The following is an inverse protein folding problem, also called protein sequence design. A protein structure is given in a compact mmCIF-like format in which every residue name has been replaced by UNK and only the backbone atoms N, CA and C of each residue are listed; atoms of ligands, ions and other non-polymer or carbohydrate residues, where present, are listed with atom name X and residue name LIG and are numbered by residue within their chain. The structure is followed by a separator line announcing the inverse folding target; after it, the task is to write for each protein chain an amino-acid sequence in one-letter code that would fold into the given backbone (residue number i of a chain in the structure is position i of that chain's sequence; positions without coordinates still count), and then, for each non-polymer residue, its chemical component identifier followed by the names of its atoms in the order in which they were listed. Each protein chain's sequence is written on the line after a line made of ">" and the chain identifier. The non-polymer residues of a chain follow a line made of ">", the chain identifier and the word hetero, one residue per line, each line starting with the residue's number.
data_IF_915881665605
#
_entry.id   IF_915881665605
#
_cell.length_a   1.000
_cell.length_b   1.000
_cell.length_c   1.000
_cell.angle_alpha   90.00
_cell.angle_beta   90.00
_cell.angle_gamma   90.00
#
_symmetry.space_group_name_H-M   'P 1'
#
loop_
_entity.id
_entity.type
_entity.pdbx_description
1 polymer ?
#
# COMPACT_ATOMS: atom_id res chain seq x y z
N UNK A 1 -35.34 -24.09 27.56
CA UNK A 1 -34.81 -24.90 26.10
C UNK A 1 -34.80 -23.29 24.68
N UNK A 2 -33.15 -22.72 25.69
CA UNK A 2 -32.87 -21.65 24.83
C UNK A 2 -31.87 -21.59 23.68
N UNK A 3 -32.46 -21.30 22.31
CA UNK A 3 -31.31 -21.30 21.08
C UNK A 3 -30.08 -20.41 21.33
N UNK A 4 -29.17 -20.64 21.23
CA UNK A 4 -27.67 -19.64 21.45
C UNK A 4 -27.88 -19.49 19.56
N UNK A 5 -27.47 -18.10 19.99
CA UNK A 5 -27.68 -17.15 18.63
C UNK A 5 -26.13 -17.14 18.57
N UNK A 6 -25.56 -17.91 17.16
CA UNK A 6 -24.16 -17.41 16.70
C UNK A 6 -23.70 -15.80 16.33
N UNK A 7 -22.93 -15.41 17.15
CA UNK A 7 -22.11 -14.47 16.55
C UNK A 7 -21.19 -14.42 15.68
N UNK A 8 -21.18 -14.34 14.36
CA UNK A 8 -19.71 -14.17 13.48
C UNK A 8 -19.23 -13.48 13.75
N UNK A 9 -17.59 -13.70 14.47
CA UNK A 9 -16.52 -13.07 14.75
C UNK A 9 -15.62 -13.02 13.35
N UNK A 10 -15.60 -11.51 13.16
CA UNK A 10 -14.62 -11.35 11.93
C UNK A 10 -13.14 -11.13 12.61
N UNK A 11 -12.32 -12.17 12.96
CA UNK A 11 -11.34 -12.40 13.25
C UNK A 11 -10.59 -12.01 11.96
N UNK A 12 -9.90 -10.70 11.79
CA UNK A 12 -9.21 -10.10 10.73
C UNK A 12 -7.42 -10.69 12.01
N UNK A 13 -7.15 -11.50 11.49
CA UNK A 13 -5.49 -11.77 11.83
C UNK A 13 -4.84 -11.66 10.57
N UNK A 14 -4.17 -10.64 10.31
CA UNK A 14 -2.50 -10.29 10.09
C UNK A 14 -1.68 -11.08 10.39
N UNK A 15 -1.08 -12.27 9.93
CA UNK A 15 -0.07 -13.01 9.85
C UNK A 15 0.88 -12.33 8.82
N UNK A 16 1.77 -11.59 9.07
CA UNK A 16 2.80 -11.04 8.08
C UNK A 16 3.53 -12.40 7.74
N UNK A 17 3.32 -13.62 6.43
CA UNK A 17 4.26 -14.05 5.91
C UNK A 17 4.38 -13.88 4.80
N UNK A 18 6.16 -13.52 4.06
CA UNK A 18 6.12 -13.27 2.88
C UNK A 18 5.66 -13.90 1.77
N UNK A 19 4.79 -13.10 0.79
CA UNK A 19 4.32 -13.74 -0.47
C UNK A 19 2.98 -14.09 -0.83
N UNK A 20 2.51 -13.78 -1.63
CA UNK A 20 1.45 -13.87 -1.98
C UNK A 20 -0.21 -13.65 -1.62
N UNK A 21 -0.33 -12.63 -2.79
CA UNK A 21 -1.86 -11.91 -2.40
C UNK A 21 -2.83 -13.31 -3.20
N UNK A 22 -3.70 -13.67 -1.89
CA UNK A 22 -5.30 -14.12 -2.68
C UNK A 22 -6.09 -14.16 -1.69
N UNK A 23 -7.23 -13.18 -2.25
CA UNK A 23 -8.49 -13.06 -2.14
C UNK A 23 -9.77 -14.61 -1.94
N UNK A 24 -10.87 -14.34 -1.98
CA UNK A 24 -11.88 -14.57 -0.24
C UNK A 24 -12.26 -16.24 -1.32
N UNK A 25 -11.61 -17.29 -0.17
CA UNK A 25 -12.18 -18.90 -0.68
C UNK A 25 -12.25 -19.39 0.95
N UNK A 26 -13.70 -19.80 1.00
CA UNK A 26 -13.86 -20.45 2.09
C UNK A 26 -12.61 -21.60 2.93
N UNK A 27 -12.13 -21.34 4.07
CA UNK A 27 -11.38 -21.65 5.03
C UNK A 27 -11.78 -22.70 5.85
N UNK A 28 -11.81 -23.36 5.74
CA UNK A 28 -11.71 -24.94 6.00
C UNK A 28 -11.12 -24.67 7.72
N UNK A 29 -12.06 -25.39 9.46
CA UNK A 29 -11.30 -26.26 10.56
C UNK A 29 -9.76 -26.53 9.68
N UNK A 30 -8.63 -25.86 10.38
CA UNK A 30 -7.18 -25.67 10.46
C UNK A 30 -6.73 -25.46 12.20
N UNK A 31 -7.11 -26.98 12.24
CA UNK A 31 -6.49 -27.24 13.56
C UNK A 31 -4.91 -27.29 13.70
N UNK A 32 -4.20 -26.14 13.96
CA UNK A 32 -2.74 -26.45 14.31
C UNK A 32 -1.70 -25.13 13.98
N UNK A 33 -1.45 -24.11 14.41
CA UNK A 33 -0.31 -24.09 15.38
C UNK A 33 -0.12 -22.63 15.95
N UNK A 34 0.15 -22.43 17.21
CA UNK A 34 0.84 -21.60 17.93
C UNK A 34 1.15 -21.97 19.37
N UNK A 35 2.48 -21.54 19.95
CA UNK A 35 3.09 -21.99 21.56
C UNK A 35 1.94 -21.24 22.46
N UNK A 36 1.85 -21.37 23.49
CA UNK A 36 1.14 -21.24 24.35
C UNK A 36 1.21 -19.58 25.06
N UNK A 37 0.45 -18.63 24.64
CA UNK A 37 0.67 -17.61 24.90
C UNK A 37 -0.60 -16.46 24.38
N UNK A 38 -0.75 -15.31 24.94
CA UNK A 38 -1.73 -14.30 24.31
C UNK A 38 -0.84 -13.44 23.68
N UNK A 39 -1.44 -12.87 22.27
CA UNK A 39 -0.85 -12.25 21.60
C UNK A 39 -0.16 -10.62 22.19
N UNK A 40 1.01 -9.96 21.95
CA UNK A 40 1.49 -9.15 22.75
C UNK A 40 0.46 -7.79 23.00
N UNK A 41 -0.14 -7.76 21.68
CA UNK A 41 -1.32 -6.95 21.71
C UNK A 41 -2.53 -7.21 21.31
N UNK A 42 -3.66 -7.77 22.50
CA UNK A 42 -5.03 -7.87 22.35
C UNK A 42 -6.50 -6.88 21.84
N UNK A 43 -7.08 -7.10 21.39
CA UNK A 43 -7.94 -5.69 21.00
C UNK A 43 -9.81 -6.64 20.76
N UNK A 44 -10.43 -5.89 21.69
CA UNK A 44 -12.05 -6.76 22.15
C UNK A 44 -12.66 -5.61 22.04
N UNK A 45 -13.38 -5.34 21.32
CA UNK A 45 -14.91 -4.66 20.88
C UNK A 45 -15.98 -5.23 22.03
N UNK A 46 -16.63 -4.25 22.96
CA UNK A 46 -17.29 -4.15 23.78
C UNK A 46 -18.82 -3.69 23.08
N UNK A 47 -19.71 -4.17 23.02
CA UNK A 47 -21.13 -3.78 22.34
C UNK A 47 -22.13 -3.80 23.78
N UNK A 48 -23.69 -3.66 22.85
CA UNK A 48 -24.66 -3.60 24.07
C UNK A 48 -25.40 -4.69 24.93
N UNK A 49 -24.48 -6.04 24.10
CA UNK A 49 -24.78 -7.22 25.05
C UNK A 49 -23.41 -7.82 25.33
N UNK A 50 -22.57 -7.16 25.93
CA UNK A 50 -21.20 -7.36 26.33
C UNK A 50 -21.82 -7.55 27.99
N UNK A 51 -20.90 -8.84 28.67
CA UNK A 51 -21.22 -9.12 30.16
C UNK A 51 -19.82 -8.65 30.32
N UNK A 52 -20.18 -7.51 31.59
CA UNK A 52 -18.16 -6.78 31.85
C UNK A 52 -18.01 -7.81 32.81
N UNK A 53 -18.56 -8.79 33.41
CA UNK A 53 -18.01 -9.85 34.55
C UNK A 53 -16.96 -10.47 33.61
N UNK A 54 -17.81 -11.04 32.68
CA UNK A 54 -16.94 -12.21 31.64
C UNK A 54 -16.03 -11.11 30.88
N UNK A 55 -16.32 -10.11 30.80
CA UNK A 55 -15.28 -9.37 30.01
C UNK A 55 -13.26 -8.99 31.09
N UNK A 56 -13.86 -8.72 32.43
CA UNK A 56 -12.92 -8.73 33.41
C UNK A 56 -12.33 -9.87 33.62
N UNK A 57 -12.35 -11.27 33.56
CA UNK A 57 -12.22 -12.23 33.64
C UNK A 57 -11.00 -12.63 32.22
N UNK A 58 -11.42 -12.40 31.16
CA UNK A 58 -10.91 -12.52 29.36
C UNK A 58 -9.73 -11.25 29.75
N UNK A 59 -9.82 -10.38 30.46
CA UNK A 59 -9.02 -9.70 30.00
C UNK A 59 -7.39 -9.39 31.01
N UNK A 60 -7.92 -10.31 32.37
CA UNK A 60 -6.87 -10.98 33.11
C UNK A 60 -6.33 -12.35 32.89
N UNK A 61 -6.71 -12.90 32.05
CA UNK A 61 -6.61 -14.14 31.10
C UNK A 61 -5.44 -13.62 30.37
N UNK A 62 -5.89 -12.40 29.75
CA UNK A 62 -5.37 -12.25 28.44
C UNK A 62 -3.30 -11.98 28.69
N UNK A 63 -3.55 -11.05 29.85
CA UNK A 63 -2.49 -10.51 30.76
C UNK A 63 -1.54 -11.36 31.33
N UNK A 64 -2.26 -12.47 32.17
CA UNK A 64 -1.66 -13.38 32.82
C UNK A 64 -1.25 -14.66 31.90
N UNK A 65 -1.90 -14.30 30.30
CA UNK A 65 -1.32 -15.50 29.40
C UNK A 65 0.15 -14.73 28.35
N UNK A 66 0.22 -13.35 28.74
CA UNK A 66 1.48 -12.47 28.64
C UNK A 66 0.96 -11.31 27.87
N UNK A 67 0.30 -11.22 27.54
CA UNK A 67 -0.43 -9.83 26.53
C UNK A 67 0.17 -8.33 27.00
N UNK A 68 0.84 -7.89 26.63
CA UNK A 68 1.61 -6.96 26.84
C UNK A 68 0.52 -5.91 27.32
N UNK A 69 -0.07 -5.67 25.89
CA UNK A 69 -1.55 -4.82 26.06
C UNK A 69 -3.43 -5.48 25.75
N UNK A 70 -3.87 -4.71 26.44
CA UNK A 70 -5.13 -5.48 26.04
C UNK A 70 -6.39 -4.26 25.87
N UNK A 71 -6.64 -3.78 24.87
CA UNK A 71 -7.91 -2.75 24.38
C UNK A 71 -8.85 -2.63 24.29
N UNK A 72 -10.13 -2.28 25.01
CA UNK A 72 -11.36 -2.63 25.10
C UNK A 72 -12.07 -1.40 24.42
N UNK A 73 -12.03 -1.60 23.08
CA UNK A 73 -12.99 -0.51 22.05
C UNK A 73 -14.27 -0.70 22.83
N UNK A 74 -14.95 0.49 23.52
CA UNK A 74 -16.56 0.81 23.92
C UNK A 74 -17.04 1.19 23.06
N UNK A 75 -17.80 0.17 22.38
CA UNK A 75 -19.06 0.69 21.20
C UNK A 75 -20.60 1.47 21.99
N UNK A 76 -20.09 1.24 23.27
CA UNK A 76 -21.91 1.97 24.14
C UNK A 76 -21.99 3.07 24.74
N UNK A 77 -22.30 4.14 24.57
CA UNK A 77 -21.62 5.23 25.23
C UNK A 77 -21.06 6.13 24.82
N UNK A 78 -19.94 6.73 25.51
CA UNK A 78 -19.03 8.06 24.78
C UNK A 78 -18.27 6.73 24.02
N UNK A 79 -17.94 7.09 22.88
CA UNK A 79 -16.79 6.23 22.13
C UNK A 79 -15.34 6.59 22.94
N UNK A 80 -14.58 5.19 23.55
CA UNK A 80 -13.63 5.56 24.30
C UNK A 80 -12.93 4.05 23.94
N UNK A 81 -11.39 4.02 24.38
CA UNK A 81 -10.71 3.08 24.28
C UNK A 81 -10.32 2.68 26.19
N UNK A 82 -10.22 1.49 26.58
CA UNK A 82 -9.60 1.19 27.79
C UNK A 82 -8.40 0.47 27.27
N UNK A 83 -7.52 1.00 28.08
CA UNK A 83 -6.00 0.63 28.00
C UNK A 83 -5.76 -0.34 29.09
N UNK A 84 -5.51 -1.97 28.86
CA UNK A 84 -5.42 -2.84 30.40
C UNK A 84 -3.95 -2.71 29.82
N UNK A 85 -2.77 -2.34 31.07
CA UNK A 85 -1.43 -3.33 30.77
C UNK A 85 -0.94 -3.81 32.54
N UNK A 86 -0.54 -4.61 31.91
CA UNK A 86 -0.09 -6.21 32.97
C UNK A 86 0.38 -4.53 34.55
N UNK A 87 0.05 -5.02 35.87
CA UNK A 87 0.36 -4.29 37.07
C UNK A 87 0.24 -2.91 37.30
N UNK A 88 -0.51 -2.27 36.14
CA UNK A 88 -0.99 -0.45 36.36
C UNK A 88 -2.33 -0.59 35.93
N UNK A 89 -3.06 1.05 36.28
CA UNK A 89 -4.30 1.36 36.55
C UNK A 89 -4.79 1.03 34.95
N UNK A 90 -6.16 1.35 35.16
CA UNK A 90 -6.79 1.05 33.59
C UNK A 90 -6.38 2.41 32.78
N UNK A 91 -5.96 2.93 31.98
CA UNK A 91 -5.99 4.64 31.48
C UNK A 91 -7.20 4.59 30.19
N UNK A 92 -8.17 5.34 30.56
CA UNK A 92 -8.98 5.57 29.90
C UNK A 92 -8.67 6.84 28.41
N UNK A 93 -8.83 6.32 27.16
CA UNK A 93 -8.70 7.14 25.82
C UNK A 93 -9.81 7.67 24.90
N UNK A 94 -10.31 8.64 24.72
CA UNK A 94 -11.50 9.54 24.00
C UNK A 94 -10.80 9.81 22.34
N UNK A 95 -11.96 10.04 21.69
CA UNK A 95 -11.83 9.96 20.25
C UNK A 95 -10.44 11.05 19.52
N UNK A 96 -9.57 12.05 20.46
CA UNK A 96 -9.40 12.83 20.62
C UNK A 96 -7.58 12.03 20.75
N UNK A 97 -7.48 11.31 21.50
CA UNK A 97 -6.66 10.87 21.65
C UNK A 97 -5.81 9.72 20.72
N UNK A 98 -4.54 9.24 21.06
CA UNK A 98 -3.77 8.17 20.47
C UNK A 98 -3.23 6.91 21.08
N UNK A 99 -3.47 5.78 20.52
CA UNK A 99 -3.15 4.71 21.09
C UNK A 99 -1.54 4.82 20.74
N UNK A 100 -1.01 3.68 21.71
CA UNK A 100 0.25 3.16 21.71
C UNK A 100 0.73 2.33 22.43
N UNK A 101 1.38 1.18 21.48
CA UNK A 101 2.50 -0.14 22.08
C UNK A 101 3.30 -0.29 21.40
N UNK A 102 4.44 0.64 22.55
CA UNK A 102 5.90 0.26 22.09
C UNK A 102 6.38 -1.14 21.86
N UNK A 103 7.28 -1.23 20.73
CA UNK A 103 7.50 -2.56 20.60
C UNK A 103 6.74 -3.56 20.12
N UNK A 104 5.47 -3.41 19.71
CA UNK A 104 4.74 -3.84 18.91
C UNK A 104 3.91 -3.25 17.74
N UNK A 105 3.92 -1.67 17.85
CA UNK A 105 2.77 -0.86 16.84
C UNK A 105 4.23 0.11 16.59
N UNK A 106 4.37 0.11 15.07
CA UNK A 106 5.53 0.83 14.39
C UNK A 106 4.70 2.45 14.52
N UNK A 107 3.82 2.40 14.61
CA UNK A 107 3.26 3.90 14.15
C UNK A 107 1.68 4.17 15.38
N UNK A 108 1.81 5.30 16.09
CA UNK A 108 0.40 5.71 16.73
C UNK A 108 -0.80 5.44 16.11
N UNK A 109 -1.50 5.48 16.76
CA UNK A 109 -3.30 4.67 15.83
C UNK A 109 -4.51 5.66 16.81
N UNK A 110 -4.88 6.37 15.90
CA UNK A 110 -5.58 7.21 16.54
C UNK A 110 -6.98 7.01 16.99
N UNK A 111 -7.42 6.75 18.16
CA UNK A 111 -8.47 6.19 18.94
C UNK A 111 -9.73 6.03 17.79
N UNK A 112 -10.02 7.26 17.09
CA UNK A 112 -11.05 7.29 16.21
C UNK A 112 -11.25 6.25 15.07
N UNK A 113 -9.96 5.76 14.68
CA UNK A 113 -9.62 5.06 13.37
C UNK A 113 -10.37 3.16 14.00
N UNK A 114 -10.81 3.18 15.24
CA UNK A 114 -11.11 1.93 15.72
C UNK A 114 -12.68 2.34 15.76
N UNK A 115 -13.09 3.21 15.26
CA UNK A 115 -14.65 3.66 15.07
C UNK A 115 -14.81 3.60 13.78
N UNK A 116 -14.04 4.70 12.76
CA UNK A 116 -14.03 5.44 11.57
C UNK A 116 -13.53 4.76 10.90
N UNK A 117 -14.51 3.97 9.55
CA UNK A 117 -13.69 3.55 8.38
C UNK A 117 -12.81 3.81 7.43
N UNK A 118 -12.80 5.27 7.31
CA UNK A 118 -11.99 6.32 6.62
C UNK A 118 -11.03 6.09 7.60
N UNK A 119 -10.47 6.75 8.61
CA UNK A 119 -9.94 6.77 9.36
C UNK A 119 -8.79 5.31 9.63
N UNK A 120 -9.57 4.26 9.49
CA UNK A 120 -8.71 2.86 9.57
C UNK A 120 -8.03 2.66 8.22
N UNK A 121 -8.62 3.20 7.27
CA UNK A 121 -8.24 2.83 5.94
C UNK A 121 -6.90 3.65 5.93
N UNK A 122 -7.32 4.65 6.38
CA UNK A 122 -5.87 5.66 6.54
C UNK A 122 -4.58 5.39 7.15
N UNK A 123 -5.08 5.10 8.42
CA UNK A 123 -3.56 4.15 9.02
C UNK A 123 -3.39 3.04 8.17
N UNK A 124 -3.93 2.17 7.88
CA UNK A 124 -3.59 1.00 7.14
C UNK A 124 -2.78 1.06 6.08
N UNK A 125 -3.17 2.34 5.43
CA UNK A 125 -2.33 2.78 3.87
C UNK A 125 -1.64 3.17 4.42
N UNK A 126 -1.23 3.84 5.63
CA UNK A 126 0.29 4.68 5.64
C UNK A 126 1.30 3.37 6.65
N UNK A 127 0.71 2.34 7.14
CA UNK A 127 1.42 1.00 7.69
C UNK A 127 1.73 0.43 6.45
N UNK A 128 1.13 0.17 5.42
CA UNK A 128 1.56 -0.15 4.59
C UNK A 128 2.40 -0.01 3.23
N UNK A 129 2.55 1.16 3.46
CA UNK A 129 3.16 2.35 2.68
C UNK A 129 5.13 2.12 2.92
N UNK A 130 4.41 2.80 4.58
CA UNK A 130 6.16 2.29 5.30
C UNK A 130 6.52 1.22 5.34
N UNK A 131 5.92 -0.01 5.14
CA UNK A 131 6.58 -1.51 4.37
C UNK A 131 6.89 -1.58 3.55
N UNK A 132 6.88 -0.92 2.58
CA UNK A 132 7.15 -0.80 1.14
C UNK A 132 8.38 0.36 1.05
N UNK A 133 8.59 0.58 2.51
CA UNK A 133 9.77 1.84 2.11
C UNK A 133 9.66 3.33 1.92
N UNK A 134 8.24 3.45 1.69
CA UNK A 134 7.41 4.75 1.31
C UNK A 134 6.82 5.48 2.47
N UNK A 135 7.63 6.96 2.80
CA UNK A 135 6.77 7.99 3.85
C UNK A 135 5.47 7.53 4.09
N UNK A 136 4.66 7.78 2.93
CA UNK A 136 3.39 7.72 2.81
C UNK A 136 2.81 8.17 1.12
N UNK A 137 1.79 8.29 0.84
CA UNK A 137 1.32 8.16 -0.70
C UNK A 137 2.24 9.66 -1.64
N UNK A 138 2.36 10.84 -1.12
CA UNK A 138 3.17 11.60 -1.78
C UNK A 138 4.37 11.16 -2.09
N UNK A 139 5.16 10.69 -1.49
CA UNK A 139 6.12 9.95 -1.77
C UNK A 139 6.37 9.08 -2.94
N UNK A 140 5.02 8.03 -2.96
CA UNK A 140 4.64 6.94 -4.27
C UNK A 140 4.43 8.25 -5.50
N UNK A 141 3.76 9.03 -5.44
CA UNK A 141 3.35 9.60 -6.25
C UNK A 141 4.41 10.78 -7.00
N UNK A 142 5.26 11.05 -5.98
CA UNK A 142 6.69 11.94 -6.85
C UNK A 142 7.38 11.35 -7.54
N UNK A 143 7.76 9.80 -7.26
CA UNK A 143 8.53 8.70 -7.49
C UNK A 143 7.83 8.99 -9.67
N UNK A 144 6.27 8.40 -9.30
CA UNK A 144 5.60 8.23 -10.23
C UNK A 144 5.78 9.05 -11.52
N UNK A 145 5.77 10.51 -10.86
CA UNK A 145 5.77 11.73 -11.90
C UNK A 145 7.36 11.77 -12.34
N UNK A 146 8.73 11.63 -11.61
CA UNK A 146 9.73 11.42 -12.06
C UNK A 146 9.72 10.51 -13.05
N UNK A 147 9.97 9.13 -12.85
CA UNK A 147 9.57 8.44 -13.69
C UNK A 147 8.92 8.37 -15.11
N UNK A 148 7.91 9.28 -15.12
CA UNK A 148 7.22 9.33 -15.86
C UNK A 148 7.48 11.05 -17.17
N UNK A 149 8.18 11.59 -16.26
CA UNK A 149 9.03 12.78 -16.83
C UNK A 149 10.06 12.49 -17.50
N UNK A 150 11.16 11.60 -17.03
CA UNK A 150 12.07 10.76 -17.41
C UNK A 150 11.78 10.00 -18.59
N UNK A 151 10.81 9.60 -18.69
CA UNK A 151 9.92 8.47 -19.76
C UNK A 151 9.63 9.25 -21.16
N UNK A 152 8.77 10.49 -20.56
CA UNK A 152 8.33 11.20 -21.65
C UNK A 152 9.60 12.22 -22.22
N UNK A 153 10.37 12.62 -21.74
CA UNK A 153 11.36 13.11 -21.99
C UNK A 153 12.41 12.58 -22.47
N UNK A 154 12.76 11.24 -22.79
CA UNK A 154 13.38 10.67 -23.80
C UNK A 154 12.50 10.18 -25.09
N UNK A 155 10.69 9.99 -25.02
CA UNK A 155 10.11 9.78 -25.79
C UNK A 155 9.97 11.15 -26.64
N UNK A 156 9.80 12.13 -26.18
CA UNK A 156 10.21 13.83 -26.92
C UNK A 156 10.91 14.09 -27.73
N UNK A 157 12.56 13.68 -27.13
CA UNK A 157 13.93 13.52 -27.60
C UNK A 157 13.86 12.79 -28.74
N UNK A 158 13.58 11.23 -28.56
CA UNK A 158 13.49 10.69 -29.79
C UNK A 158 12.30 10.71 -31.18
N UNK A 159 11.44 11.52 -30.52
CA UNK A 159 10.23 11.79 -31.45
C UNK A 159 10.55 13.27 -32.77
N UNK A 160 11.40 14.09 -31.90
CA UNK A 160 12.00 15.46 -32.45
C UNK A 160 13.26 14.67 -33.26
N UNK A 161 13.67 14.27 -32.64
CA UNK A 161 15.34 13.81 -33.63
C UNK A 161 14.70 12.91 -35.00
N UNK A 162 13.71 12.28 -34.95
CA UNK A 162 12.74 11.37 -36.08
C UNK A 162 12.19 12.44 -37.06
N UNK A 163 12.16 13.10 -36.67
CA UNK A 163 11.11 14.62 -37.04
C UNK A 163 11.89 15.57 -37.49
N UNK A 164 13.19 15.97 -37.04
CA UNK A 164 13.71 16.68 -37.38
C UNK A 164 15.10 15.82 -38.73
N UNK A 165 14.75 14.33 -38.56
CA UNK A 165 15.72 13.73 -39.84
C UNK A 165 15.03 13.52 -41.38
N UNK A 166 13.30 13.47 -41.10
CA UNK A 166 12.51 13.83 -41.70
C UNK A 166 12.41 15.03 -42.49
N UNK A 167 12.39 16.23 -41.61
CA UNK A 167 12.79 17.65 -42.24
C UNK A 167 13.70 17.66 -42.79
N UNK A 168 15.02 16.80 -42.66
CA UNK A 168 16.21 17.52 -43.78
C UNK A 168 15.93 16.65 -44.98
N UNK A 169 15.43 15.05 -44.71
CA UNK A 169 15.40 14.50 -46.08
C UNK A 169 14.59 15.48 -47.35
N UNK A 170 13.56 15.88 -46.65
CA UNK A 170 12.26 16.77 -47.50
C UNK A 170 13.46 18.08 -47.70
N UNK A 171 14.06 18.62 -46.95
CA UNK A 171 14.70 19.76 -47.31
C UNK A 171 15.69 19.71 -48.91
N UNK A 172 16.21 18.27 -48.50
CA UNK A 172 17.06 18.06 -49.52
C UNK A 172 16.10 17.23 -50.90
N UNK A 173 15.01 17.20 -50.86
CA UNK A 173 14.30 16.49 -51.78
C UNK A 173 14.44 14.91 -51.86
N UNK A 174 14.66 14.31 -50.53
CA UNK A 174 14.91 12.85 -50.59
C UNK A 174 13.24 12.34 -50.10
N UNK A 175 12.76 11.94 -51.42
CA UNK A 175 11.27 11.22 -50.57
C UNK A 175 11.44 10.40 -49.93
N UNK A 176 10.41 10.00 -49.23
CA UNK A 176 10.82 9.42 -48.05
C UNK A 176 9.33 8.39 -48.05
N UNK A 177 8.95 6.91 -48.18
CA UNK A 177 7.89 6.38 -48.54
C UNK A 177 6.92 6.25 -47.05
N UNK A 178 5.62 5.63 -47.06
CA UNK A 178 4.56 5.94 -45.72
C UNK A 178 5.90 4.57 -45.06
N UNK A 179 6.46 3.18 -45.49
CA UNK A 179 6.56 2.54 -44.63
C UNK A 179 8.21 3.13 -43.72
N UNK A 180 8.62 3.42 -44.64
CA UNK A 180 10.39 4.29 -44.26
C UNK A 180 10.05 5.42 -43.09
N UNK A 181 9.23 5.96 -43.36
CA UNK A 181 8.70 7.94 -42.67
C UNK A 181 8.21 6.57 -41.02
N UNK A 182 7.49 5.36 -41.26
CA UNK A 182 7.23 4.96 -40.01
C UNK A 182 8.20 3.83 -38.99
N UNK A 183 9.50 3.77 -39.88
CA UNK A 183 10.37 3.07 -39.13
C UNK A 183 11.66 4.41 -38.76
N UNK A 184 11.26 5.40 -39.27
CA UNK A 184 12.23 6.20 -38.47
C UNK A 184 11.09 6.91 -36.89
N UNK A 185 10.13 7.04 -37.16
CA UNK A 185 9.21 7.38 -36.03
C UNK A 185 9.35 6.07 -35.05
N UNK A 186 9.25 5.26 -35.35
CA UNK A 186 9.04 4.05 -34.57
C UNK A 186 10.63 3.97 -33.74
N UNK A 187 11.19 4.24 -34.49
CA UNK A 187 12.94 3.89 -34.04
C UNK A 187 12.73 4.46 -32.58
N UNK A 188 13.42 3.38 -31.48
CA UNK A 188 13.55 3.54 -30.28
C UNK A 188 14.89 3.71 -29.87
N UNK A 189 16.38 3.48 -31.09
CA UNK A 189 17.36 3.79 -30.71
C UNK A 189 17.98 5.14 -31.09
N UNK A 190 18.64 5.63 -29.89
CA UNK A 190 18.99 7.06 -30.21
C UNK A 190 20.26 7.24 -30.88
N UNK A 191 21.20 6.42 -30.85
CA UNK A 191 22.38 6.78 -31.81
C UNK A 191 21.88 5.84 -33.09
N UNK A 192 21.04 4.92 -33.53
CA UNK A 192 20.78 4.48 -34.61
C UNK A 192 20.02 6.19 -35.27
N UNK A 193 18.80 6.59 -34.73
CA UNK A 193 18.53 8.13 -35.53
C UNK A 193 19.85 9.39 -35.46
N UNK A 194 20.69 9.19 -34.48
CA UNK A 194 21.57 9.71 -34.67
C UNK A 194 22.61 9.71 -36.16
N UNK A 195 23.16 8.52 -36.29
CA UNK A 195 23.66 7.81 -37.44
C UNK A 195 22.53 8.59 -38.75
N UNK A 196 21.77 8.09 -38.38
CA UNK A 196 20.75 8.36 -40.09
C UNK A 196 20.80 9.85 -40.07
N UNK A 197 20.46 10.82 -38.94
CA UNK A 197 20.27 12.60 -38.77
C UNK A 197 21.63 12.73 -39.42
N UNK A 198 22.50 12.57 -39.37
CA UNK A 198 23.85 12.86 -39.75
C UNK A 198 24.61 12.19 -41.09
N UNK A 199 24.35 11.09 -41.25
CA UNK A 199 24.31 10.74 -42.96
C UNK A 199 23.24 11.56 -43.46
N UNK A 200 21.85 11.69 -43.39
CA UNK A 200 20.95 12.24 -44.11
C UNK A 200 21.79 14.07 -44.37
N UNK A 201 22.37 14.65 -43.32
CA UNK A 201 22.88 15.45 -44.09
C UNK A 201 23.93 15.73 -45.25
N UNK A 202 24.29 14.46 -45.84
CA UNK A 202 25.71 14.36 -46.76
C UNK A 202 24.73 13.39 -48.38
N UNK A 203 23.91 12.65 -47.64
CA UNK A 203 23.14 11.43 -48.65
C UNK A 203 22.99 12.13 -49.36
N UNK A 204 22.78 11.11 -51.33
CA UNK A 204 21.82 11.84 -51.96
C UNK A 204 21.18 10.64 -52.33
N UNK A 205 20.48 9.89 -51.49
CA UNK A 205 19.60 8.81 -51.32
C UNK A 205 19.11 8.25 -50.16
N UNK A 206 17.98 7.40 -50.02
CA UNK A 206 17.68 6.77 -48.94
C UNK A 206 18.53 5.67 -48.54
N UNK A 207 19.52 5.23 -49.32
CA UNK A 207 19.45 3.79 -49.14
C UNK A 207 21.68 4.03 -48.38
N UNK A 208 21.84 5.31 -48.44
CA UNK A 208 23.27 5.96 -47.94
C UNK A 208 22.56 6.60 -46.43
N UNK A 209 20.90 6.26 -46.17
CA UNK A 209 21.17 7.07 -45.00
C UNK A 209 21.26 5.72 -44.33
N UNK A 210 20.32 4.29 -44.47
CA UNK A 210 20.22 3.48 -43.98
C UNK A 210 21.60 2.52 -43.94
#
# INVERSE_FOLDING_TARGET
>A
MVRRGRGVYAKTRYTARAGCFRGPAAARQEKGLDPPGAPPLAVEYAGRRQNETDLEIKIKELLAAGARYVWVVRLVGPRRVEVHTPNAPMRLLSTTDTLEAPGILRNRIPVRALFDREEAHRVTLRNLLQREGYEDLEAVRREGIQEGEARGNIAGWLAAQADALLGILAVRGIDVDTHTRGRIRDCRDPEQLAVWLARAAVADSLEEVF
#
